data_IF_266325623540
#
_entry.id   IF_266325623540
#
_cell.length_a   1.000
_cell.length_b   1.000
_cell.length_c   1.000
_cell.angle_alpha   90.00
_cell.angle_beta   90.00
_cell.angle_gamma   90.00
#
_symmetry.space_group_name_H-M   'P 1'
#
loop_
_entity.id
_entity.type
_entity.pdbx_description
1 polymer ?
#
# COMPACT_ATOMS: atom_id res chain seq x y z
N UNK A 1 34.14 31.71 -9.32
CA UNK A 1 35.14 30.88 -7.83
C UNK A 1 34.60 30.87 -6.85
N UNK A 2 33.96 29.96 -6.53
CA UNK A 2 33.11 30.26 -5.16
C UNK A 2 31.72 29.18 -5.02
N UNK A 3 31.41 27.77 -5.26
CA UNK A 3 30.61 27.21 -5.03
C UNK A 3 30.10 27.27 -3.40
N UNK A 4 28.76 27.41 -2.90
CA UNK A 4 28.63 27.29 -1.72
C UNK A 4 27.87 25.80 -1.50
N UNK A 5 28.91 25.37 -1.31
CA UNK A 5 28.20 23.59 -0.76
C UNK A 5 27.07 24.00 0.32
N UNK A 6 25.87 24.16 -0.21
CA UNK A 6 24.49 24.06 0.95
C UNK A 6 24.46 22.38 1.64
N UNK A 7 24.83 22.54 2.82
CA UNK A 7 24.40 21.09 3.78
C UNK A 7 23.47 20.84 3.25
N UNK A 8 23.15 19.03 3.56
CA UNK A 8 21.84 18.72 2.94
C UNK A 8 20.67 18.83 4.07
N UNK A 9 19.84 18.90 3.98
CA UNK A 9 19.10 19.48 5.04
C UNK A 9 18.65 17.71 6.18
N UNK A 10 18.94 18.04 7.39
CA UNK A 10 19.15 17.61 8.09
C UNK A 10 18.23 16.23 8.50
N UNK A 11 18.13 15.25 9.04
CA UNK A 11 16.79 13.99 9.21
C UNK A 11 15.83 14.32 10.10
N UNK A 12 14.67 13.67 10.62
CA UNK A 12 13.44 13.51 10.63
C UNK A 12 12.88 14.23 11.50
N UNK A 13 13.58 15.63 11.96
CA UNK A 13 12.94 16.75 13.27
C UNK A 13 11.52 17.52 12.66
N UNK A 14 11.64 17.31 11.16
CA UNK A 14 10.76 18.42 10.37
C UNK A 14 9.37 18.08 10.72
N UNK A 15 8.91 17.47 11.46
CA UNK A 15 7.29 17.35 12.37
C UNK A 15 7.40 17.41 13.40
N UNK A 16 6.39 17.82 13.99
CA UNK A 16 6.41 18.44 15.59
C UNK A 16 5.33 17.27 15.88
N UNK A 17 6.01 16.35 16.90
CA UNK A 17 5.01 15.20 17.63
C UNK A 17 4.68 16.56 18.42
N UNK A 18 3.29 16.94 19.00
CA UNK A 18 2.66 17.84 20.14
C UNK A 18 2.69 16.96 21.36
N UNK A 19 3.29 16.69 22.37
CA UNK A 19 2.86 16.18 23.53
C UNK A 19 1.74 16.36 24.13
N UNK A 20 0.75 15.50 24.57
CA UNK A 20 -0.23 15.97 25.98
C UNK A 20 -1.36 15.94 25.46
N UNK A 21 -2.52 15.74 25.53
CA UNK A 21 -3.44 15.33 26.30
C UNK A 21 -4.27 13.93 26.07
N UNK A 22 -4.66 13.27 27.08
CA UNK A 22 -5.73 11.81 27.22
C UNK A 22 -7.15 13.06 26.89
N UNK A 23 -7.71 12.53 25.57
CA UNK A 23 -9.14 12.94 25.38
C UNK A 23 -9.45 11.95 24.56
N UNK A 24 -10.58 10.78 25.39
CA UNK A 24 -10.78 9.68 25.22
C UNK A 24 -11.99 9.99 24.22
N UNK A 25 -12.50 9.74 23.42
CA UNK A 25 -13.45 9.10 22.37
C UNK A 25 -13.47 7.95 21.71
N UNK A 26 -13.34 7.11 22.11
CA UNK A 26 -13.19 5.42 21.75
C UNK A 26 -14.47 5.81 20.24
N UNK A 27 -13.71 6.32 19.22
CA UNK A 27 -14.12 5.74 17.99
C UNK A 27 -14.75 4.49 18.31
N UNK A 28 -15.88 3.47 17.49
CA UNK A 28 -15.49 2.02 17.12
C UNK A 28 -14.35 1.92 15.45
N UNK A 29 -13.33 0.97 15.98
CA UNK A 29 -12.15 1.13 15.03
C UNK A 29 -13.14 0.60 13.43
N UNK A 30 -12.83 1.84 12.94
CA UNK A 30 -13.74 1.62 11.55
C UNK A 30 -12.99 0.40 10.89
N UNK A 31 -14.13 -0.36 10.27
CA UNK A 31 -13.07 -1.42 9.43
C UNK A 31 -12.23 -1.21 8.20
N UNK A 32 -11.14 -1.31 8.17
CA UNK A 32 -10.10 -1.40 7.41
C UNK A 32 -10.56 -1.61 5.97
N UNK A 33 -10.64 -0.75 4.78
CA UNK A 33 -10.73 -0.94 3.45
C UNK A 33 -9.62 -1.16 2.65
N UNK A 34 -9.88 -1.09 1.47
CA UNK A 34 -8.90 -0.35 0.08
C UNK A 34 -9.48 1.49 0.01
N UNK A 35 -8.37 1.79 -0.54
CA UNK A 35 -8.38 3.43 -1.37
C UNK A 35 -7.75 3.19 -2.50
N UNK A 36 -8.60 3.28 -3.64
CA UNK A 36 -7.93 4.35 -4.42
C UNK A 36 -7.51 5.68 -4.48
N UNK A 37 -6.44 6.29 -5.78
CA UNK A 37 -5.90 7.31 -5.65
C UNK A 37 -6.86 8.32 -5.69
N UNK A 38 -8.09 8.46 -6.42
CA UNK A 38 -9.76 8.83 -6.56
C UNK A 38 -10.27 9.01 -4.88
N UNK A 39 -10.73 8.33 -4.77
CA UNK A 39 -11.16 7.86 -3.15
C UNK A 39 -10.22 8.55 -2.33
N UNK A 40 -9.24 8.28 -2.09
CA UNK A 40 -8.22 9.29 -0.77
C UNK A 40 -8.18 10.32 -1.31
N UNK A 41 -8.20 11.25 -2.64
CA UNK A 41 -8.24 12.27 -2.54
C UNK A 41 -9.43 13.12 -2.28
N UNK A 42 -10.21 12.45 -1.86
CA UNK A 42 -11.53 13.13 -1.09
C UNK A 42 -11.65 13.39 0.55
N UNK A 43 -10.56 12.59 1.05
CA UNK A 43 -10.47 12.42 2.36
C UNK A 43 -9.07 13.92 2.99
N UNK A 44 -9.59 14.53 2.31
CA UNK A 44 -8.98 15.90 2.70
C UNK A 44 -9.08 17.45 3.52
N UNK A 45 -9.96 16.68 4.51
CA UNK A 45 -10.53 18.07 5.33
C UNK A 45 -11.93 18.65 4.58
N UNK A 46 -11.61 18.83 3.71
CA UNK A 46 -12.68 19.94 2.76
C UNK A 46 -12.26 21.48 3.32
N UNK A 47 -13.37 21.94 2.55
CA UNK A 47 -13.06 23.86 2.78
C UNK A 47 -13.47 23.95 4.25
N UNK A 48 -14.20 23.26 4.86
CA UNK A 48 -15.34 23.51 5.77
C UNK A 48 -14.43 23.05 6.97
N UNK A 49 -13.36 21.95 6.86
CA UNK A 49 -12.85 21.56 7.99
C UNK A 49 -13.16 20.37 8.92
N UNK A 50 -14.53 19.49 8.16
CA UNK A 50 -15.33 18.79 8.66
C UNK A 50 -15.10 17.42 8.48
N UNK A 51 -14.66 17.17 7.09
CA UNK A 51 -14.39 16.15 6.35
C UNK A 51 -12.80 15.74 6.83
N UNK A 52 -13.02 14.04 6.67
CA UNK A 52 -11.74 13.28 7.45
C UNK A 52 -10.46 13.66 6.66
N UNK A 53 -9.17 13.61 6.88
CA UNK A 53 -8.08 13.92 6.86
C UNK A 53 -7.27 12.48 6.51
N UNK A 54 -7.16 12.06 5.56
CA UNK A 54 -6.26 10.47 5.33
C UNK A 54 -4.97 11.22 4.75
N UNK A 55 -3.92 10.33 4.78
CA UNK A 55 -2.60 10.32 3.84
C UNK A 55 -2.35 8.41 3.97
N UNK A 56 -1.64 8.39 3.05
CA UNK A 56 -0.87 7.19 2.72
C UNK A 56 0.86 7.33 2.82
N UNK A 57 1.18 5.91 3.44
CA UNK A 57 2.79 6.07 3.77
C UNK A 57 2.87 4.70 3.31
N UNK A 58 3.85 4.42 2.25
CA UNK A 58 4.19 2.90 1.69
C UNK A 58 2.78 1.86 1.73
N UNK A 59 1.95 2.58 1.55
CA UNK A 59 0.44 1.99 0.97
C UNK A 59 -0.56 1.94 2.09
N UNK A 60 0.22 2.61 2.86
CA UNK A 60 -0.97 2.16 4.76
C UNK A 60 -1.51 3.75 4.82
N UNK A 61 -2.64 3.34 4.65
CA UNK A 61 -4.07 4.39 4.55
C UNK A 61 -4.18 4.67 6.15
N UNK A 62 -3.77 6.11 6.71
CA UNK A 62 -3.76 6.82 8.26
C UNK A 62 -4.57 7.82 8.23
N UNK A 63 -5.69 7.62 9.42
CA UNK A 63 -7.08 8.84 9.82
C UNK A 63 -5.82 10.03 10.62
N UNK A 64 -5.23 10.75 10.00
CA UNK A 64 -4.74 12.26 10.56
C UNK A 64 -5.96 13.08 11.15
N UNK A 65 -6.82 13.23 10.98
CA UNK A 65 -7.79 13.76 11.57
C UNK A 65 -8.40 14.31 13.10
N UNK A 66 -7.29 13.89 13.41
CA UNK A 66 -7.16 14.34 14.98
C UNK A 66 -5.69 15.46 15.26
N UNK A 67 -5.60 15.61 14.49
CA UNK A 67 -3.98 17.15 13.90
C UNK A 67 -5.02 17.80 12.19
N UNK A 68 -5.92 18.47 12.81
CA UNK A 68 -6.68 19.10 11.37
C UNK A 68 -5.68 20.77 11.66
N UNK A 69 -4.80 21.49 12.88
CA UNK A 69 -4.00 22.21 12.87
C UNK A 69 -2.49 21.59 11.94
N UNK A 70 -2.62 20.70 12.11
CA UNK A 70 -1.41 20.27 10.83
C UNK A 70 -1.60 20.45 9.54
N UNK A 71 -2.71 18.89 9.04
CA UNK A 71 -2.85 18.60 7.85
C UNK A 71 -4.50 19.53 7.40
N UNK A 72 -5.31 19.87 7.90
CA UNK A 72 -6.29 20.58 7.67
C UNK A 72 -5.91 21.65 6.63
N UNK A 73 -7.07 22.23 6.04
CA UNK A 73 -6.68 23.33 4.75
C UNK A 73 -6.20 24.47 5.31
N UNK A 74 -6.06 24.70 6.52
CA UNK A 74 -5.08 25.97 6.76
C UNK A 74 -3.90 25.74 7.55
N UNK A 75 -3.41 24.15 7.74
CA UNK A 75 -2.51 23.43 8.42
C UNK A 75 -0.99 23.87 7.65
N UNK A 76 0.04 23.21 8.18
CA UNK A 76 1.14 23.17 7.48
C UNK A 76 1.60 22.21 6.44
N UNK A 77 0.79 21.19 6.56
CA UNK A 77 0.51 20.17 6.19
C UNK A 77 0.12 19.79 5.22
N UNK A 78 -0.91 20.69 4.56
CA UNK A 78 -2.26 20.12 4.21
C UNK A 78 -1.99 20.19 3.09
N UNK A 79 -0.88 20.11 2.17
CA UNK A 79 -0.44 19.96 0.80
C UNK A 79 -0.84 17.92 0.96
N UNK A 80 -0.78 17.24 2.04
CA UNK A 80 -0.51 16.05 2.25
C UNK A 80 -1.70 15.46 2.22
N UNK A 81 -2.81 16.21 2.68
CA UNK A 81 -4.08 15.63 3.02
C UNK A 81 -5.00 14.85 1.67
N UNK A 82 -5.32 13.44 1.71
CA UNK A 82 -5.86 13.04 1.24
C UNK A 82 -4.78 12.40 -0.47
N UNK A 83 -3.55 12.57 -0.03
CA UNK A 83 -2.53 12.11 -0.36
C UNK A 83 -1.57 10.53 -0.02
N UNK A 84 -1.12 9.75 -1.17
CA UNK A 84 0.50 9.12 -0.78
C UNK A 84 1.60 10.22 -0.76
N UNK A 85 2.40 10.09 0.46
CA UNK A 85 3.21 10.91 0.44
C UNK A 85 4.30 10.05 0.87
N UNK A 86 4.58 9.00 0.24
CA UNK A 86 5.65 8.22 0.56
C UNK A 86 6.58 8.67 -0.28
N UNK A 87 6.89 9.03 -1.82
CA UNK A 87 7.97 9.87 -2.05
C UNK A 87 8.05 11.02 -1.52
N UNK A 88 7.34 11.60 -1.36
CA UNK A 88 7.30 13.28 -0.76
C UNK A 88 8.19 12.97 0.75
N UNK A 89 8.05 11.73 1.61
CA UNK A 89 9.04 11.79 3.27
C UNK A 89 9.74 11.00 2.53
N UNK A 90 10.28 10.39 1.39
CA UNK A 90 11.46 9.87 1.44
C UNK A 90 12.55 10.91 0.90
N UNK A 91 12.12 12.17 0.29
CA UNK A 91 12.94 13.20 -0.12
C UNK A 91 12.92 14.17 0.34
N UNK A 92 12.26 14.19 1.89
CA UNK A 92 12.32 15.67 2.22
C UNK A 92 11.31 16.63 1.70
N UNK A 93 10.57 16.82 0.78
CA UNK A 93 9.58 16.92 -0.21
C UNK A 93 8.17 17.51 0.23
N UNK A 94 7.64 17.76 1.17
CA UNK A 94 6.38 17.95 1.15
C UNK A 94 5.48 18.71 0.86
N UNK A 95 5.95 19.48 -0.23
CA UNK A 95 5.46 20.69 -0.75
C UNK A 95 5.39 20.27 -2.40
N UNK A 96 6.24 19.61 -2.67
CA UNK A 96 6.44 19.13 -3.75
C UNK A 96 5.03 18.58 -4.38
N UNK A 97 4.44 18.69 -5.60
CA UNK A 97 3.40 18.67 -6.34
C UNK A 97 3.44 17.65 -6.88
N UNK A 98 4.45 17.56 -7.81
CA UNK A 98 5.21 16.53 -7.96
C UNK A 98 5.54 15.36 -7.40
N UNK A 99 6.22 15.18 -6.79
CA UNK A 99 6.18 13.90 -5.77
C UNK A 99 4.97 13.62 -4.97
N UNK A 100 4.05 14.24 -5.16
CA UNK A 100 2.64 13.72 -4.16
C UNK A 100 2.00 13.04 -5.37
N UNK A 101 2.43 13.38 -6.74
CA UNK A 101 1.10 13.04 -7.60
C UNK A 101 1.36 11.69 -7.98
N UNK A 102 3.16 11.29 -7.96
CA UNK A 102 3.43 9.55 -8.36
C UNK A 102 3.87 8.42 -7.26
N UNK A 103 2.51 7.14 -8.12
CA UNK A 103 3.15 6.30 -6.65
C UNK A 103 4.42 5.24 -6.82
N UNK A 104 5.33 6.10 -7.89
CA UNK A 104 6.89 5.31 -8.30
C UNK A 104 7.79 5.44 -7.48
N UNK A 105 8.38 4.87 -6.95
CA UNK A 105 9.51 4.61 -6.19
C UNK A 105 10.67 4.13 -6.30
N UNK A 106 11.06 3.58 -8.03
CA UNK A 106 11.62 2.76 -8.76
C UNK A 106 13.04 3.58 -8.33
N UNK A 107 13.28 4.90 -8.36
CA UNK A 107 14.41 5.88 -8.37
C UNK A 107 14.97 6.31 -7.34
N UNK A 108 14.63 5.87 -5.91
CA UNK A 108 14.56 6.29 -4.69
C UNK A 108 15.90 5.30 -4.35
N UNK A 109 17.11 6.17 -3.51
CA UNK A 109 18.33 5.43 -2.81
C UNK A 109 17.92 4.39 -1.69
N UNK A 110 18.72 3.74 -1.11
CA UNK A 110 18.46 2.77 0.16
C UNK A 110 18.53 3.84 1.26
N UNK A 111 19.06 5.04 1.01
CA UNK A 111 19.51 6.08 2.32
C UNK A 111 17.46 6.73 2.04
N UNK A 112 17.03 6.47 1.07
CA UNK A 112 15.80 7.49 1.05
C UNK A 112 14.83 6.25 1.47
N UNK A 113 15.10 4.57 1.37
CA UNK A 113 14.17 3.92 2.39
C UNK A 113 14.69 3.98 3.34
N UNK A 114 15.72 4.01 3.66
CA UNK A 114 15.93 3.61 5.47
C UNK A 114 15.27 5.10 6.24
N UNK A 115 14.70 6.31 5.38
CA UNK A 115 14.25 7.24 5.53
C UNK A 115 12.81 6.86 6.23
N UNK A 116 11.98 6.38 4.93
CA UNK A 116 10.70 5.40 5.04
C UNK A 116 10.36 4.49 6.02
N UNK A 117 11.34 3.54 6.68
CA UNK A 117 11.14 3.04 7.27
C UNK A 117 11.44 3.67 8.45
N UNK A 118 12.76 4.67 9.41
CA UNK A 118 12.42 5.42 10.21
C UNK A 118 10.70 5.72 10.66
N UNK A 119 10.28 6.19 9.04
CA UNK A 119 8.66 6.71 9.24
C UNK A 119 7.84 5.76 9.68
N UNK A 120 7.97 4.71 9.41
CA UNK A 120 6.88 3.28 9.25
C UNK A 120 7.04 3.14 10.81
N UNK A 121 8.17 2.82 11.27
CA UNK A 121 8.35 2.90 12.59
C UNK A 121 7.63 3.82 13.79
N UNK A 122 7.45 5.01 13.42
CA UNK A 122 6.74 5.99 14.11
C UNK A 122 5.40 5.51 13.84
N UNK A 123 5.15 5.60 12.86
CA UNK A 123 3.72 5.05 12.38
C UNK A 123 3.11 3.96 12.73
N UNK A 124 4.16 3.09 13.26
CA UNK A 124 3.21 1.79 14.27
C UNK A 124 3.81 1.66 15.41
N UNK A 125 4.22 2.45 16.05
CA UNK A 125 4.73 2.84 17.43
C UNK A 125 3.27 3.15 18.65
N UNK A 126 3.19 1.99 19.43
CA UNK A 126 1.59 2.98 20.00
C UNK A 126 1.89 4.34 20.91
N UNK A 127 2.89 4.85 20.71
CA UNK A 127 2.92 6.07 21.35
C UNK A 127 2.52 6.89 20.02
N UNK A 128 1.71 6.26 18.57
CA UNK A 128 1.52 7.59 17.48
C UNK A 128 -0.28 7.58 17.83
N UNK A 129 -0.43 8.97 17.41
CA UNK A 129 -2.35 8.95 17.61
C UNK A 129 -3.06 8.71 16.41
N UNK A 130 -2.33 8.39 15.14
CA UNK A 130 -3.14 8.07 13.72
C UNK A 130 -3.59 6.54 13.85
N UNK A 131 -4.43 5.84 13.57
CA UNK A 131 -5.47 4.93 13.08
C UNK A 131 -5.02 4.49 11.82
N UNK A 132 -4.31 3.57 11.52
CA UNK A 132 -4.43 3.25 10.13
C UNK A 132 -5.83 2.14 10.01
N UNK A 133 -6.34 3.10 8.98
CA UNK A 133 -7.75 2.87 7.76
C UNK A 133 -7.86 2.09 6.76
N UNK A 134 -6.98 1.48 6.62
CA UNK A 134 -6.51 0.30 5.39
C UNK A 134 -5.22 1.07 4.46
N UNK A 135 -5.69 0.59 3.43
CA UNK A 135 -4.60 0.70 2.18
C UNK A 135 -4.40 0.71 1.19
N UNK A 136 -4.23 2.08 0.64
CA UNK A 136 -3.97 2.62 -0.57
C UNK A 136 -3.31 1.67 -1.82
N UNK A 137 -4.37 1.12 -2.73
CA UNK A 137 -4.56 0.09 -3.86
C UNK A 137 -4.22 1.02 -5.40
N UNK A 138 -3.10 0.69 -5.81
CA UNK A 138 -2.80 0.95 -7.60
C UNK A 138 -3.82 0.58 -8.40
N UNK A 139 -5.02 0.96 -9.12
CA UNK A 139 -5.59 0.56 -10.04
C UNK A 139 -5.33 0.17 -11.03
N UNK A 140 -5.62 -0.83 -12.32
CA UNK A 140 -5.55 -0.73 -13.59
C UNK A 140 -4.03 -0.63 -13.33
N UNK A 141 -3.11 -2.26 -12.75
CA UNK A 141 -2.35 -2.63 -12.98
C UNK A 141 -2.33 -3.46 -14.06
N UNK A 142 -1.01 -3.51 -15.30
CA UNK A 142 -0.30 -4.05 -16.63
C UNK A 142 0.38 -4.86 -16.15
N UNK A 143 0.64 -6.01 -15.54
CA UNK A 143 1.93 -6.38 -15.56
C UNK A 143 2.06 -8.05 -16.23
N UNK A 144 3.53 -8.06 -16.79
CA UNK A 144 3.91 -9.93 -17.38
C UNK A 144 4.14 -10.27 -15.94
N UNK A 145 4.22 -11.61 -16.01
CA UNK A 145 4.58 -12.59 -15.06
C UNK A 145 6.09 -11.58 -14.17
N UNK A 146 7.10 -11.72 -15.35
CA UNK A 146 8.05 -11.06 -14.65
C UNK A 146 8.12 -10.19 -13.49
N UNK A 147 7.27 -9.02 -14.01
CA UNK A 147 7.07 -7.87 -13.52
C UNK A 147 6.48 -8.00 -12.46
N UNK A 148 5.82 -9.45 -12.14
CA UNK A 148 4.59 -9.31 -10.96
C UNK A 148 5.23 -10.13 -10.07
N UNK A 149 6.67 -10.71 -9.80
CA UNK A 149 7.35 -11.56 -9.32
C UNK A 149 8.10 -10.58 -7.97
N UNK A 150 8.28 -9.13 -8.44
CA UNK A 150 8.47 -8.46 -6.83
C UNK A 150 7.55 -8.27 -6.11
N UNK A 151 6.70 -8.42 -6.08
CA UNK A 151 4.94 -8.21 -5.74
C UNK A 151 4.92 -9.32 -4.46
N UNK A 152 6.24 -10.11 -4.14
CA UNK A 152 5.93 -10.99 -3.10
C UNK A 152 5.78 -10.85 -1.55
N UNK A 153 5.47 -9.48 -1.42
CA UNK A 153 5.50 -8.29 0.05
C UNK A 153 6.72 -8.33 0.71
N UNK A 154 8.12 -8.44 0.33
CA UNK A 154 9.42 -8.47 -0.01
C UNK A 154 9.89 -7.28 -0.75
N UNK A 155 10.11 -7.86 -1.85
CA UNK A 155 11.06 -7.20 -2.91
C UNK A 155 10.87 -5.97 -3.74
N UNK A 156 9.50 -5.84 -3.85
CA UNK A 156 8.82 -4.67 -4.65
C UNK A 156 9.06 -3.55 -3.35
N UNK A 157 9.30 -1.99 -3.52
CA UNK A 157 9.92 -0.92 -2.80
C UNK A 157 8.36 -0.58 -1.67
N UNK A 158 7.12 -1.23 -2.20
CA UNK A 158 5.82 -1.05 -1.11
C UNK A 158 5.69 -2.38 -0.55
N UNK A 159 6.18 -3.45 -0.69
CA UNK A 159 6.10 -5.02 0.10
C UNK A 159 5.11 -4.95 -0.22
N UNK A 160 4.17 -4.95 -1.14
CA UNK A 160 2.96 -5.44 -1.72
C UNK A 160 3.35 -6.93 -2.28
N UNK A 161 2.35 -7.59 -1.43
CA UNK A 161 1.60 -9.26 -2.10
C UNK A 161 0.77 -9.05 -2.76
N UNK A 162 1.15 -9.26 -4.28
CA UNK A 162 0.16 -9.55 -5.37
C UNK A 162 0.26 -10.96 -5.74
N UNK A 163 -1.02 -11.28 -6.26
CA UNK A 163 -1.07 -12.45 -7.00
C UNK A 163 -2.14 -12.49 -8.15
N UNK A 164 -1.74 -13.29 -9.14
CA UNK A 164 -2.38 -13.42 -10.29
C UNK A 164 -3.55 -14.71 -9.85
N UNK A 165 -5.30 -14.62 -10.45
CA UNK A 165 -5.48 -16.33 -10.93
C UNK A 165 -6.50 -15.47 -11.80
N UNK A 166 -6.67 -16.21 -13.15
CA UNK A 166 -6.80 -16.44 -14.28
C UNK A 166 -7.19 -15.15 -14.77
N UNK A 167 -5.45 -14.45 -14.50
CA UNK A 167 -5.27 -13.21 -15.72
C UNK A 167 -5.98 -12.15 -14.81
N UNK A 168 -6.46 -12.14 -13.40
CA UNK A 168 -6.74 -11.14 -12.40
C UNK A 168 -5.88 -10.77 -11.75
N UNK A 169 -5.54 -9.70 -11.72
CA UNK A 169 -4.33 -9.07 -10.26
C UNK A 169 -5.20 -9.14 -8.91
N UNK A 170 -4.89 -9.51 -7.96
CA UNK A 170 -5.28 -9.52 -6.59
C UNK A 170 -4.06 -8.83 -5.52
N UNK A 171 -4.67 -7.95 -4.93
CA UNK A 171 -3.44 -6.92 -3.73
C UNK A 171 -4.44 -8.25 -2.61
N UNK A 172 -3.56 -8.72 -2.08
CA UNK A 172 -3.75 -9.76 -1.05
C UNK A 172 -2.92 -9.20 0.67
N UNK A 173 -2.28 -8.17 0.30
CA UNK A 173 -1.70 -7.87 1.69
C UNK A 173 -2.41 -7.32 2.66
N UNK A 174 -3.01 -6.39 2.78
CA UNK A 174 -4.57 -6.74 3.50
C UNK A 174 -5.41 -7.70 3.79
N UNK A 175 -4.81 -8.37 5.13
CA UNK A 175 -6.20 -9.58 5.38
C UNK A 175 -5.73 -10.79 4.46
N UNK A 176 -4.45 -11.38 4.27
CA UNK A 176 -3.83 -12.09 3.17
C UNK A 176 -2.26 -12.47 3.58
N UNK A 177 -1.58 -11.53 4.04
CA UNK A 177 -0.17 -11.11 4.65
C UNK A 177 -0.16 -12.53 5.29
N UNK A 178 -0.80 -12.98 6.19
CA UNK A 178 -0.54 -14.42 6.90
C UNK A 178 -0.37 -15.24 6.33
N UNK A 179 -1.08 -15.20 5.28
CA UNK A 179 -1.56 -16.83 4.20
C UNK A 179 -0.39 -16.61 3.31
N UNK A 180 -0.30 -15.36 2.21
CA UNK A 180 0.45 -15.32 1.03
C UNK A 180 1.98 -14.05 1.41
N UNK A 181 2.02 -13.94 2.47
CA UNK A 181 3.43 -13.18 2.92
C UNK A 181 4.39 -14.69 3.09
N UNK A 182 5.78 -13.95 3.35
CA UNK A 182 7.05 -14.56 3.18
C UNK A 182 7.24 -15.69 4.21
N UNK A 183 6.35 -15.72 5.19
CA UNK A 183 6.43 -16.85 6.21
C UNK A 183 5.30 -17.52 6.07
N UNK A 184 3.63 -17.37 5.15
CA UNK A 184 2.95 -17.47 5.00
C UNK A 184 2.53 -19.52 4.42
N UNK A 185 1.77 -19.93 4.58
CA UNK A 185 1.61 -21.08 4.05
C UNK A 185 1.06 -21.24 2.62
N UNK A 186 1.20 -20.21 1.90
CA UNK A 186 1.10 -20.15 0.70
C UNK A 186 1.84 -19.22 -0.11
N UNK A 187 3.14 -18.30 0.72
CA UNK A 187 3.61 -17.51 0.34
C UNK A 187 4.39 -17.86 -1.03
N UNK A 188 4.37 -18.94 -1.78
CA UNK A 188 4.72 -19.87 -2.85
C UNK A 188 4.03 -18.97 -3.86
N UNK A 189 2.79 -18.56 -3.62
CA UNK A 189 2.07 -17.94 -4.51
C UNK A 189 2.31 -16.28 -4.99
N UNK A 190 2.87 -16.08 -4.02
CA UNK A 190 3.38 -14.35 -4.08
C UNK A 190 4.29 -13.99 -4.87
N UNK A 191 3.57 -12.76 -5.83
CA UNK A 191 4.18 -12.67 -6.88
C UNK A 191 4.43 -13.45 -8.30
N UNK A 192 3.10 -14.31 -8.32
CA UNK A 192 3.18 -15.60 -9.44
C UNK A 192 1.37 -15.45 -9.78
N UNK A 193 1.71 -16.31 -10.86
CA UNK A 193 0.37 -16.67 -11.10
C UNK A 193 -0.03 -18.01 -10.82
N UNK A 194 -1.36 -18.18 -10.09
CA UNK A 194 -1.99 -19.29 -9.36
C UNK A 194 -3.16 -20.37 -9.94
N UNK A 195 -3.11 -19.47 -11.02
CA UNK A 195 -4.13 -20.37 -11.62
C UNK A 195 -4.16 -21.53 -11.65
N UNK A 196 -3.08 -22.32 -12.45
CA UNK A 196 -2.91 -23.97 -12.57
C UNK A 196 -3.14 -24.87 -11.11
N UNK A 197 -2.07 -23.65 -10.63
CA UNK A 197 -1.67 -24.40 -9.10
C UNK A 197 -3.10 -24.45 -7.88
N UNK A 198 -4.06 -23.59 -8.26
CA UNK A 198 -5.52 -23.46 -7.94
C UNK A 198 -6.58 -24.23 -8.08
N UNK A 199 -6.61 -24.27 -9.62
CA UNK A 199 -7.39 -25.37 -10.14
C UNK A 199 -7.23 -27.27 -10.16
N UNK A 200 -5.76 -27.10 -9.98
CA UNK A 200 -4.88 -28.39 -9.89
C UNK A 200 -5.41 -28.72 -7.99
N UNK A 201 -5.14 -27.96 -7.25
CA UNK A 201 -5.62 -27.98 -5.62
C UNK A 201 -3.97 -28.51 -5.66
N UNK A 202 -2.77 -27.80 -6.31
CA UNK A 202 -1.30 -28.28 -6.08
C UNK A 202 -0.70 -27.12 -5.69
N UNK A 203 0.51 -27.42 -4.74
CA UNK A 203 1.57 -26.22 -4.58
C UNK A 203 2.82 -26.84 -5.47
N UNK A 204 3.13 -27.46 -6.16
CA UNK A 204 4.06 -28.39 -6.54
C UNK A 204 4.73 -27.40 -7.75
N UNK A 205 5.71 -27.10 -8.33
CA UNK A 205 6.66 -25.96 -9.24
C UNK A 205 5.65 -26.03 -10.36
N UNK A 206 5.95 -26.90 -11.08
CA UNK A 206 5.31 -27.15 -12.35
C UNK A 206 3.81 -26.08 -12.55
N UNK A 207 2.68 -26.14 -11.30
CA UNK A 207 1.81 -25.70 -11.23
C UNK A 207 2.06 -24.07 -11.08
N UNK A 208 2.89 -23.63 -10.53
CA UNK A 208 3.55 -22.35 -10.26
C UNK A 208 3.99 -21.55 -10.97
N UNK A 209 3.91 -20.67 -10.54
CA UNK A 209 3.91 -19.30 -11.71
C UNK A 209 3.42 -19.69 -13.24
N UNK A 210 1.82 -20.63 -13.37
CA UNK A 210 1.39 -21.57 -14.78
C UNK A 210 0.42 -20.59 -15.00
N UNK A 211 -0.24 -19.68 -15.90
CA UNK A 211 -1.11 -19.18 -15.80
C UNK A 211 -2.32 -20.15 -16.73
N UNK A 212 -1.70 -21.45 -17.72
CA UNK A 212 -2.39 -21.90 -18.70
C UNK A 212 -3.51 -22.54 -17.65
N UNK A 213 -4.62 -22.49 -18.30
CA UNK A 213 -5.98 -22.94 -18.36
C UNK A 213 -5.90 -24.20 -18.90
N UNK A 214 -5.38 -24.41 -20.11
CA UNK A 214 -5.55 -25.48 -21.07
C UNK A 214 -5.66 -27.19 -20.35
N UNK A 215 -6.28 -27.68 -20.82
CA UNK A 215 -6.15 -29.05 -20.72
C UNK A 215 -7.06 -29.35 -18.98
N UNK A 216 -7.01 -28.42 -18.22
CA UNK A 216 -7.92 -28.42 -17.31
C UNK A 216 -8.89 -29.16 -17.53
N UNK A 217 -9.77 -30.27 -16.53
CA UNK A 217 -11.10 -30.77 -16.72
C UNK A 217 -12.58 -30.09 -15.82
N UNK A 218 -13.27 -30.56 -16.23
CA UNK A 218 -14.72 -29.73 -15.92
C UNK A 218 -14.76 -29.28 -14.34
N UNK A 219 -14.15 -30.49 -13.68
CA UNK A 219 -14.16 -30.41 -12.01
C UNK A 219 -13.07 -29.30 -11.43
N UNK A 220 -12.17 -29.06 -12.09
CA UNK A 220 -10.76 -28.45 -11.74
C UNK A 220 -10.95 -26.36 -12.52
N UNK A 221 -11.56 -26.28 -13.80
CA UNK A 221 -12.85 -25.56 -14.16
C UNK A 221 -13.09 -25.21 -12.89
N UNK A 222 -14.06 -25.73 -12.26
CA UNK A 222 -14.94 -25.42 -11.12
C UNK A 222 -14.03 -25.08 -9.62
N UNK A 223 -13.06 -25.58 -9.92
CA UNK A 223 -12.20 -25.16 -8.44
C UNK A 223 -11.79 -23.88 -8.67
N UNK A 224 -11.41 -23.58 -9.92
CA UNK A 224 -10.54 -22.19 -10.31
C UNK A 224 -11.61 -21.38 -9.82
N UNK A 225 -12.62 -21.58 -10.87
CA UNK A 225 -14.02 -20.45 -10.53
C UNK A 225 -14.38 -19.96 -8.81
N UNK A 226 -14.39 -21.15 -8.17
CA UNK A 226 -14.98 -21.21 -6.99
C UNK A 226 -14.14 -19.98 -5.99
N UNK A 227 -12.38 -20.49 -6.61
CA UNK A 227 -11.38 -20.28 -5.79
C UNK A 227 -11.38 -17.98 -6.29
N UNK A 228 -11.69 -17.66 -7.28
CA UNK A 228 -11.58 -16.60 -7.95
C UNK A 228 -13.00 -15.68 -7.17
N UNK A 229 -13.88 -16.29 -6.93
CA UNK A 229 -15.43 -15.78 -6.14
C UNK A 229 -15.00 -15.68 -4.74
N UNK A 230 -13.73 -16.24 -4.25
CA UNK A 230 -13.30 -15.91 -2.77
C UNK A 230 -12.37 -15.05 -2.68
N UNK A 231 -11.43 -14.60 -3.49
CA UNK A 231 -10.73 -13.86 -3.86
C UNK A 231 -11.58 -12.77 -4.03
N UNK A 232 -12.35 -12.42 -5.41
CA UNK A 232 -13.37 -11.34 -5.23
C UNK A 232 -14.31 -10.37 -4.20
N UNK A 233 -14.47 -11.45 -3.40
CA UNK A 233 -15.19 -11.18 -2.06
C UNK A 233 -14.11 -10.81 -0.88
N UNK A 234 -13.17 -11.23 -1.10
CA UNK A 234 -12.10 -10.55 0.33
C UNK A 234 -10.71 -9.67 0.23
N UNK A 235 -10.41 -9.86 -1.15
CA UNK A 235 -9.01 -8.98 -1.62
C UNK A 235 -10.01 -7.50 -3.37
N UNK A 236 -8.87 -6.74 -2.77
CA UNK A 236 -8.40 -5.86 -4.14
C UNK A 236 -8.11 -6.03 -5.27
N UNK A 237 -9.31 -6.00 -6.63
CA UNK A 237 -8.77 -6.29 -7.75
C UNK A 237 -7.99 -4.85 -8.50
N UNK A 238 -7.26 -5.06 -8.49
CA UNK A 238 -5.61 -3.95 -8.55
C UNK A 238 -5.35 -4.02 -10.38
N UNK A 239 -5.73 -5.12 -11.23
CA UNK A 239 -5.10 -4.91 -12.42
C UNK A 239 -5.42 -6.39 -12.92
N UNK A 240 -4.94 -6.15 -14.26
CA UNK A 240 -5.05 -7.91 -14.89
C UNK A 240 -2.96 -8.57 -15.49
N UNK A 241 -2.86 -9.82 -15.58
CA UNK A 241 -1.69 -10.05 -16.92
C UNK A 241 -1.97 -9.26 -18.28
N UNK A 242 -0.58 -9.21 -18.71
CA UNK A 242 -0.84 -8.56 -20.11
C UNK A 242 -0.40 -9.17 -21.13
#
# INVERSE_FOLDING_TARGET
MGNAVGTPPSGPNSLPMSGGRRGSASKEPQARRHFTVAELATFNGGSDGKRPIYISVKSEVYDVSSSPELYGPSGKFAALAGKDVTRALALGKLDDAKTLKTLDLSDLTPEQFQTLDEWLAKFHSDEHKYTNVGRLVDADLRLSLDELLPFNGVDNPRQTILLAANGVLYDVTMNGAEFYGPDGMYGQFAGRDASKALACMSLEEEALNNPSTDGLNAEQRKTLDDWIKRFEGKYAVVGKLK
#
